data_IF_899599035028
#
_entry.id   IF_899599035028
#
_cell.length_a   1.000
_cell.length_b   1.000
_cell.length_c   1.000
_cell.angle_alpha   90.00
_cell.angle_beta   90.00
_cell.angle_gamma   90.00
#
_symmetry.space_group_name_H-M   'P 1'
#
loop_
_entity.id
_entity.type
_entity.pdbx_description
1 polymer ?
#
# COMPACT_ATOMS: atom_id res chain seq x y z
N UNK A 1 57.18 -40.72 -36.76
CA UNK A 1 57.20 -39.55 -38.11
C UNK A 1 56.48 -38.27 -37.05
N UNK A 2 57.38 -37.29 -38.39
CA UNK A 2 57.25 -35.84 -37.93
C UNK A 2 56.15 -35.43 -38.61
N UNK A 3 54.80 -34.50 -37.75
CA UNK A 3 54.21 -33.68 -38.18
C UNK A 3 53.56 -32.05 -37.28
N UNK A 4 54.75 -31.15 -37.75
CA UNK A 4 54.88 -29.84 -37.97
C UNK A 4 53.59 -29.23 -37.50
N UNK A 5 54.28 -28.47 -36.20
CA UNK A 5 53.65 -27.31 -36.17
C UNK A 5 53.70 -25.55 -37.29
N UNK A 6 52.64 -25.27 -37.41
CA UNK A 6 52.49 -23.67 -38.06
C UNK A 6 51.56 -22.79 -37.48
N UNK A 7 52.30 -21.82 -37.36
CA UNK A 7 52.13 -20.99 -36.78
C UNK A 7 50.52 -19.59 -37.28
N UNK A 8 50.52 -18.67 -37.01
CA UNK A 8 49.92 -17.58 -36.92
C UNK A 8 48.39 -17.27 -37.38
N UNK A 9 47.43 -16.66 -36.32
CA UNK A 9 46.23 -15.89 -36.27
C UNK A 9 46.64 -14.78 -35.55
N UNK A 10 46.74 -13.55 -35.15
CA UNK A 10 46.92 -12.59 -34.03
C UNK A 10 45.82 -12.04 -34.62
N UNK A 11 44.56 -11.54 -34.11
CA UNK A 11 43.61 -11.31 -34.86
C UNK A 11 43.73 -9.67 -33.86
N UNK A 12 44.50 -8.31 -34.21
CA UNK A 12 44.10 -7.24 -33.60
C UNK A 12 42.83 -6.67 -33.78
N UNK A 13 42.10 -6.36 -33.08
CA UNK A 13 40.83 -5.81 -32.84
C UNK A 13 41.41 -4.36 -32.15
N UNK A 14 41.46 -3.47 -33.65
CA UNK A 14 41.72 -1.73 -32.72
C UNK A 14 40.22 -1.71 -32.63
N UNK A 15 40.12 -1.12 -31.48
CA UNK A 15 38.60 -0.17 -31.16
C UNK A 15 39.23 1.11 -31.26
N UNK A 16 38.28 1.90 -32.46
CA UNK A 16 38.52 3.55 -32.37
C UNK A 16 37.53 3.99 -31.42
N UNK A 17 38.48 4.97 -30.73
CA UNK A 17 37.80 5.84 -29.78
C UNK A 17 36.89 6.92 -30.96
N UNK A 18 35.94 6.98 -30.48
CA UNK A 18 34.97 7.73 -31.33
C UNK A 18 34.21 8.20 -30.40
N UNK A 19 35.51 9.99 -30.17
CA UNK A 19 34.52 11.05 -29.59
C UNK A 19 33.45 11.68 -30.23
N UNK A 20 32.35 10.99 -29.22
CA UNK A 20 31.44 12.21 -29.40
C UNK A 20 31.63 13.56 -28.76
N UNK A 21 31.72 14.56 -30.02
CA UNK A 21 31.28 15.77 -29.93
C UNK A 21 29.84 16.09 -29.94
N UNK A 22 29.86 17.52 -29.18
CA UNK A 22 28.54 17.74 -28.87
C UNK A 22 28.02 18.52 -30.22
N UNK A 23 26.55 18.25 -30.45
CA UNK A 23 25.54 18.68 -31.48
C UNK A 23 24.64 19.27 -30.58
N UNK A 24 24.60 21.11 -30.88
CA UNK A 24 23.48 22.01 -30.64
C UNK A 24 22.83 21.94 -31.57
N UNK A 25 21.06 21.60 -31.03
CA UNK A 25 19.89 22.40 -31.48
C UNK A 25 19.23 22.36 -32.71
N UNK A 26 18.45 21.43 -32.99
CA UNK A 26 17.58 21.39 -34.73
C UNK A 26 15.68 21.54 -34.20
N UNK A 27 15.35 22.38 -33.82
CA UNK A 27 14.14 22.74 -33.72
C UNK A 27 13.54 21.90 -34.67
N UNK A 28 12.61 20.92 -34.33
CA UNK A 28 11.66 20.46 -35.19
C UNK A 28 10.18 20.96 -34.82
N UNK A 29 9.76 22.02 -36.14
CA UNK A 29 8.51 22.49 -36.69
C UNK A 29 7.73 21.72 -36.81
N UNK A 30 6.46 21.27 -35.84
CA UNK A 30 5.63 19.96 -36.28
C UNK A 30 4.71 20.78 -37.25
N UNK A 31 4.02 20.16 -38.36
CA UNK A 31 2.95 20.68 -39.18
C UNK A 31 2.11 20.79 -37.94
N UNK A 32 1.34 22.46 -38.26
CA UNK A 32 -0.20 22.27 -38.16
C UNK A 32 -1.41 21.42 -38.40
N UNK A 33 -1.68 21.44 -37.58
CA UNK A 33 -3.63 20.60 -37.60
C UNK A 33 -4.50 21.73 -37.11
N UNK A 34 -4.98 22.77 -37.80
CA UNK A 34 -5.86 24.04 -37.37
C UNK A 34 -6.99 23.47 -37.08
N UNK A 35 -7.06 23.27 -35.81
CA UNK A 35 -8.68 23.14 -34.77
C UNK A 35 -8.57 24.80 -34.28
N UNK A 36 -9.50 25.78 -34.74
CA UNK A 36 -10.02 27.21 -34.26
C UNK A 36 -11.01 26.71 -32.70
N UNK A 37 -10.53 27.38 -31.65
CA UNK A 37 -11.48 27.59 -30.63
C UNK A 37 -10.93 28.77 -30.00
N UNK A 38 -11.72 30.12 -29.92
CA UNK A 38 -11.25 30.66 -29.46
C UNK A 38 -11.54 31.03 -28.21
N UNK A 39 -10.48 31.30 -27.27
CA UNK A 39 -10.81 31.77 -25.61
C UNK A 39 -9.87 32.81 -25.19
N UNK A 40 -9.64 34.26 -25.56
CA UNK A 40 -9.29 35.00 -24.88
C UNK A 40 -9.09 35.34 -23.51
N UNK A 41 -7.71 34.89 -22.65
CA UNK A 41 -7.66 35.50 -21.57
C UNK A 41 -6.01 36.44 -21.59
N UNK A 42 -6.16 37.61 -21.81
CA UNK A 42 -4.82 38.17 -21.30
C UNK A 42 -5.37 39.16 -19.89
N UNK A 43 -3.97 38.67 -18.89
CA UNK A 43 -4.01 39.86 -18.18
C UNK A 43 -2.56 39.29 -17.42
N UNK A 44 -1.73 40.40 -17.86
CA UNK A 44 -0.52 41.03 -17.08
C UNK A 44 -0.73 41.01 -15.57
N UNK A 45 0.68 41.01 -15.23
CA UNK A 45 0.70 42.11 -13.64
C UNK A 45 0.37 40.97 -12.38
N UNK A 46 0.97 41.23 -11.06
CA UNK A 46 2.37 42.12 -10.65
C UNK A 46 2.71 41.57 -9.84
N UNK A 47 4.00 41.46 -9.15
CA UNK A 47 4.91 41.14 -8.24
C UNK A 47 4.55 42.14 -7.17
N UNK A 48 5.06 41.87 -6.08
CA UNK A 48 4.51 42.86 -4.75
C UNK A 48 5.14 42.31 -3.75
N UNK A 49 6.54 42.38 -3.15
CA UNK A 49 6.97 42.23 -2.33
C UNK A 49 6.01 42.87 -0.80
N UNK A 50 6.53 42.39 0.23
CA UNK A 50 6.09 43.67 1.34
C UNK A 50 4.92 43.70 2.49
N UNK A 51 5.34 43.77 3.97
CA UNK A 51 4.19 44.10 4.98
C UNK A 51 4.04 43.14 6.19
N UNK A 52 5.01 43.11 6.93
CA UNK A 52 4.55 43.25 8.59
C UNK A 52 3.84 44.17 9.00
N UNK A 53 2.49 44.09 9.89
CA UNK A 53 1.88 44.48 10.46
C UNK A 53 1.07 43.91 11.01
N UNK A 54 0.96 43.54 12.54
CA UNK A 54 -0.08 42.81 13.35
C UNK A 54 -1.30 44.19 14.09
N UNK A 55 -2.39 43.71 14.38
CA UNK A 55 -3.44 43.71 15.70
C UNK A 55 -4.20 42.51 15.99
N UNK A 56 -4.52 42.61 17.33
CA UNK A 56 -5.32 41.81 17.81
C UNK A 56 -6.68 42.03 17.59
N UNK A 57 -7.40 41.03 18.09
CA UNK A 57 -8.86 41.08 18.45
C UNK A 57 -9.41 40.61 17.63
N UNK A 58 -10.83 39.67 18.24
CA UNK A 58 -11.75 39.44 18.55
C UNK A 58 -11.89 38.15 18.79
N UNK A 59 -12.79 37.43 20.27
CA UNK A 59 -13.57 36.72 20.33
C UNK A 59 -14.77 36.79 19.90
N UNK A 60 -15.12 35.85 19.08
CA UNK A 60 -16.23 35.39 18.39
C UNK A 60 -16.82 33.91 18.94
N UNK A 61 -17.83 33.87 20.16
CA UNK A 61 -18.42 32.72 20.41
C UNK A 61 -20.06 32.40 19.24
N UNK A 62 -20.45 30.95 19.60
CA UNK A 62 -21.27 30.31 19.62
C UNK A 62 -21.71 29.13 18.49
N UNK A 63 -21.40 28.19 18.32
CA UNK A 63 -22.17 27.29 17.65
C UNK A 63 -23.79 26.86 17.31
N UNK A 64 -24.29 26.91 16.18
CA UNK A 64 -25.33 26.43 16.20
C UNK A 64 -25.84 25.73 14.99
N UNK A 65 -26.23 24.28 15.03
CA UNK A 65 -26.09 23.60 13.54
C UNK A 65 -27.40 23.75 13.25
N UNK A 66 -27.12 23.69 11.38
CA UNK A 66 -27.90 24.08 10.30
C UNK A 66 -28.73 22.18 10.97
N UNK A 67 -30.43 22.09 9.93
CA UNK A 67 -30.87 20.90 10.10
C UNK A 67 -31.01 20.28 8.83
N UNK A 68 -32.08 18.88 8.90
CA UNK A 68 -32.31 18.19 7.83
C UNK A 68 -33.72 17.60 8.47
N UNK A 69 -35.14 18.32 8.43
CA UNK A 69 -36.13 17.04 7.33
C UNK A 69 -35.78 15.59 7.60
N UNK A 70 -37.02 15.48 7.88
CA UNK A 70 -38.53 15.55 7.27
C UNK A 70 -38.77 14.06 7.22
N UNK A 71 -40.45 13.34 7.89
CA UNK A 71 -41.33 12.57 7.25
C UNK A 71 -41.02 11.20 7.57
N UNK A 72 -42.15 10.08 8.33
CA UNK A 72 -42.68 10.19 7.85
C UNK A 72 -43.19 9.39 9.45
N UNK A 73 -44.86 10.09 10.04
CA UNK A 73 -45.82 8.28 10.73
C UNK A 73 -46.30 7.84 9.71
N UNK A 74 -46.99 6.47 10.52
CA UNK A 74 -48.13 5.07 9.42
C UNK A 74 -48.43 4.31 10.34
N UNK A 75 -49.09 4.61 11.50
CA UNK A 75 -49.97 3.46 11.97
C UNK A 75 -50.90 3.06 11.17
N UNK A 76 -50.93 1.68 10.89
CA UNK A 76 -51.80 1.06 10.80
C UNK A 76 -52.41 0.10 11.43
N UNK A 77 -53.33 -0.20 12.09
CA UNK A 77 -54.39 -0.88 13.04
C UNK A 77 -55.10 -1.94 12.07
N UNK A 78 -55.14 -3.18 11.89
CA UNK A 78 -56.68 -3.58 12.44
C UNK A 78 -56.55 -5.11 12.04
N UNK A 79 -56.90 -6.44 12.64
CA UNK A 79 -57.56 -7.39 12.78
C UNK A 79 -57.57 -8.44 11.52
N UNK A 80 -57.57 -9.36 12.37
CA UNK A 80 -57.70 -10.97 11.46
C UNK A 80 -57.06 -11.96 12.10
N UNK A 81 -58.30 -13.42 12.05
CA UNK A 81 -58.39 -14.29 13.55
C UNK A 81 -57.80 -15.64 12.84
N UNK A 82 -56.89 -16.73 13.88
CA UNK A 82 -57.70 -18.00 14.06
C UNK A 82 -56.46 -19.01 14.12
N UNK A 83 -56.53 -19.44 16.13
CA UNK A 83 -55.66 -20.97 15.82
C UNK A 83 -54.81 -20.78 16.78
N UNK A 84 -55.02 -21.05 18.00
CA UNK A 84 -54.60 -22.45 19.03
C UNK A 84 -53.18 -23.34 18.88
N UNK A 85 -52.51 -23.58 19.28
CA UNK A 85 -52.47 -24.20 21.09
C UNK A 85 -51.15 -24.42 21.62
N UNK A 86 -51.50 -24.19 22.99
CA UNK A 86 -50.56 -24.60 24.47
C UNK A 86 -48.87 -24.16 24.02
N UNK A 87 -48.39 -24.21 25.43
CA UNK A 87 -48.84 -24.30 26.84
C UNK A 87 -48.28 -24.00 28.12
N UNK A 88 -48.81 -23.37 28.81
CA UNK A 88 -48.11 -23.18 30.52
C UNK A 88 -47.08 -22.86 30.78
N UNK A 89 -46.34 -22.19 32.00
CA UNK A 89 -46.97 -21.93 33.11
C UNK A 89 -45.58 -20.83 33.34
N UNK A 90 -46.14 -19.64 34.54
CA UNK A 90 -46.98 -19.41 35.42
C UNK A 90 -46.71 -18.56 36.55
N UNK A 91 -47.55 -17.65 37.03
CA UNK A 91 -47.19 -16.77 37.80
C UNK A 91 -46.29 -15.06 37.74
N UNK A 92 -47.08 -14.56 37.24
CA UNK A 92 -47.85 -13.36 38.52
C UNK A 92 -46.67 -12.74 39.50
N UNK A 93 -46.72 -11.72 40.20
CA UNK A 93 -47.95 -10.34 39.87
C UNK A 93 -46.92 -9.10 40.28
N UNK A 94 -47.15 -7.96 39.85
CA UNK A 94 -48.32 -7.11 39.57
C UNK A 94 -47.99 -6.14 40.19
N UNK A 95 -48.45 -4.71 39.79
CA UNK A 95 -49.21 -3.28 40.18
C UNK A 95 -48.12 -2.77 40.99
N UNK A 96 -47.85 -1.20 41.30
CA UNK A 96 -48.87 -0.23 40.99
C UNK A 96 -48.10 0.98 41.03
N UNK A 97 -47.96 2.00 40.36
CA UNK A 97 -48.43 3.51 39.86
C UNK A 97 -47.16 4.25 41.01
N UNK A 98 -47.16 5.22 40.21
CA UNK A 98 -47.25 6.62 41.10
C UNK A 98 -45.82 7.54 41.19
N UNK A 99 -45.91 8.62 40.41
CA UNK A 99 -46.24 10.10 40.48
C UNK A 99 -44.48 10.57 40.60
N UNK A 100 -44.51 12.07 39.83
CA UNK A 100 -43.31 13.05 39.96
C UNK A 100 -42.65 13.85 41.00
N UNK A 101 -41.88 14.07 41.08
CA UNK A 101 -41.58 15.51 42.16
C UNK A 101 -40.13 15.50 43.06
N UNK A 102 -39.74 16.75 42.42
CA UNK A 102 -38.73 17.20 43.15
C UNK A 102 -37.24 16.92 43.68
N UNK A 103 -36.50 18.13 43.28
CA UNK A 103 -35.30 18.19 43.75
C UNK A 103 -34.20 18.24 45.23
N UNK A 104 -33.46 17.79 45.81
CA UNK A 104 -33.27 17.96 46.89
C UNK A 104 -31.70 17.28 47.16
N UNK A 105 -30.90 17.89 47.40
CA UNK A 105 -29.26 17.83 47.75
C UNK A 105 -28.92 16.79 48.92
N UNK A 106 -28.26 16.26 48.74
CA UNK A 106 -26.62 15.64 49.26
C UNK A 106 -27.23 14.49 50.41
N UNK A 107 -26.75 13.03 50.13
CA UNK A 107 -25.93 12.23 51.42
C UNK A 107 -24.93 10.98 50.57
N UNK A 108 -23.80 11.35 51.40
CA UNK A 108 -22.60 10.70 51.28
C UNK A 108 -23.50 9.44 51.53
N UNK A 109 -22.68 8.66 50.74
CA UNK A 109 -23.53 7.05 50.90
C UNK A 109 -22.09 6.24 49.80
N UNK A 110 -21.56 5.48 50.87
CA UNK A 110 -20.95 3.88 50.77
C UNK A 110 -19.79 3.71 49.63
N UNK A 111 -18.83 3.15 50.05
CA UNK A 111 -17.97 2.83 48.99
C UNK A 111 -18.63 1.09 48.47
N UNK A 112 -18.52 1.87 46.94
CA UNK A 112 -18.64 0.65 46.35
C UNK A 112 -17.61 -0.48 46.47
N UNK A 113 -17.73 -1.71 46.22
CA UNK A 113 -17.23 -3.02 46.09
C UNK A 113 -16.25 -3.02 44.71
N UNK A 114 -14.83 -3.07 44.55
CA UNK A 114 -14.17 -3.17 43.20
C UNK A 114 -14.63 -4.34 42.75
N UNK A 115 -15.71 -4.41 41.57
CA UNK A 115 -15.39 -5.31 40.24
C UNK A 115 -14.55 -6.38 39.84
N UNK A 116 -14.53 -7.01 40.79
CA UNK A 116 -13.36 -8.09 40.05
C UNK A 116 -13.29 -8.17 38.36
N UNK A 117 -12.36 -7.25 38.07
CA UNK A 117 -12.18 -7.58 36.48
C UNK A 117 -11.18 -8.65 35.81
N UNK A 118 -11.82 -9.33 34.87
CA UNK A 118 -12.03 -10.80 34.48
C UNK A 118 -10.42 -10.71 34.13
N UNK A 119 -9.59 -11.51 34.28
CA UNK A 119 -7.87 -11.75 33.68
C UNK A 119 -8.10 -12.94 32.70
N UNK A 120 -8.44 -12.72 31.31
CA UNK A 120 -8.17 -13.40 30.58
C UNK A 120 -7.64 -13.04 29.06
N UNK A 121 -6.87 -12.15 28.92
CA UNK A 121 -6.09 -11.74 27.54
C UNK A 121 -4.80 -12.71 28.04
N UNK A 122 -5.40 -13.49 27.86
CA UNK A 122 -3.75 -14.32 27.44
C UNK A 122 -2.68 -14.17 26.43
N UNK A 123 -1.66 -13.98 27.07
CA UNK A 123 -0.34 -13.10 26.22
C UNK A 123 -0.47 -14.09 24.75
N UNK A 124 -0.96 -13.35 23.57
CA UNK A 124 -0.29 -13.82 23.00
C UNK A 124 1.22 -14.54 22.52
N UNK A 125 1.37 -15.93 22.40
CA UNK A 125 2.53 -15.97 22.42
C UNK A 125 3.63 -15.63 21.25
N UNK A 126 4.34 -14.48 21.68
CA UNK A 126 5.07 -13.82 20.65
C UNK A 126 5.77 -15.07 19.87
N UNK A 127 5.38 -15.23 18.61
CA UNK A 127 5.74 -16.16 17.92
C UNK A 127 7.02 -15.82 17.71
N UNK A 128 7.89 -17.00 17.98
CA UNK A 128 9.16 -17.10 17.73
C UNK A 128 9.87 -16.96 16.23
N UNK A 129 10.17 -15.84 16.32
CA UNK A 129 11.31 -15.87 15.07
C UNK A 129 11.68 -17.01 14.70
N UNK A 130 11.48 -17.56 14.01
CA UNK A 130 11.82 -18.93 13.60
C UNK A 130 13.19 -19.07 12.65
N UNK A 131 14.41 -18.44 13.66
CA UNK A 131 15.45 -18.55 13.05
C UNK A 131 15.79 -20.23 12.81
N UNK A 132 15.00 -21.24 11.83
CA UNK A 132 15.34 -22.53 11.49
C UNK A 132 16.12 -22.14 10.37
N UNK A 133 17.65 -22.11 10.60
CA UNK A 133 18.40 -22.41 9.83
C UNK A 133 18.50 -23.49 8.75
N UNK A 134 17.10 -23.60 8.29
CA UNK A 134 16.91 -24.18 6.85
C UNK A 134 17.76 -23.89 5.92
N UNK A 135 18.27 -24.02 4.91
CA UNK A 135 18.78 -24.06 3.86
C UNK A 135 18.21 -23.15 3.07
N UNK A 136 18.64 -21.81 3.23
CA UNK A 136 18.17 -20.78 2.65
C UNK A 136 17.88 -20.69 1.21
N UNK A 137 16.53 -20.65 0.85
CA UNK A 137 16.14 -20.93 -0.95
C UNK A 137 17.02 -20.03 -1.88
N UNK A 138 17.23 -20.79 -2.62
CA UNK A 138 17.92 -20.38 -3.92
C UNK A 138 17.48 -18.82 -4.87
N UNK A 139 15.92 -19.44 -4.73
CA UNK A 139 15.08 -18.98 -5.73
C UNK A 139 14.81 -17.00 -5.18
N UNK A 140 14.60 -17.08 -3.82
CA UNK A 140 14.12 -15.94 -2.85
C UNK A 140 11.89 -15.66 -3.20
N UNK A 141 11.65 -16.01 -4.46
CA UNK A 141 10.12 -16.30 -4.16
C UNK A 141 9.88 -17.87 -3.25
N UNK A 142 8.73 -17.49 -2.82
CA UNK A 142 8.14 -18.99 -1.49
C UNK A 142 7.58 -19.77 -2.59
N UNK A 143 7.18 -19.58 -3.96
CA UNK A 143 6.54 -20.50 -4.82
C UNK A 143 7.52 -21.16 -5.94
N UNK A 144 9.22 -20.62 -5.76
CA UNK A 144 10.21 -20.76 -6.56
C UNK A 144 10.36 -19.96 -8.28
N UNK A 145 9.40 -19.05 -8.52
CA UNK A 145 9.50 -18.35 -9.73
C UNK A 145 9.57 -17.01 -9.14
N UNK A 146 10.46 -16.47 -10.00
CA UNK A 146 10.62 -14.71 -9.57
C UNK A 146 10.33 -14.43 -11.11
N UNK A 147 9.26 -13.01 -10.53
CA UNK A 147 8.28 -12.70 -11.59
C UNK A 147 9.01 -10.85 -11.82
N UNK A 148 9.89 -10.82 -10.94
CA UNK A 148 11.10 -9.23 -11.21
C UNK A 148 12.17 -9.57 -10.52
N UNK A 149 13.74 -9.57 -11.25
CA UNK A 149 15.04 -9.18 -11.19
C UNK A 149 14.65 -10.82 -11.26
N UNK A 150 14.12 -11.49 -12.74
CA UNK A 150 14.43 -12.84 -12.84
C UNK A 150 15.43 -13.70 -13.03
N UNK A 151 16.80 -13.21 -13.39
CA UNK A 151 18.16 -12.95 -13.78
C UNK A 151 19.03 -13.31 -12.55
N UNK A 152 18.75 -14.49 -11.83
CA UNK A 152 19.07 -14.93 -10.47
C UNK A 152 20.57 -14.48 -10.46
N UNK A 153 21.86 -14.54 -11.61
CA UNK A 153 23.17 -14.52 -11.81
C UNK A 153 23.38 -13.02 -11.79
N UNK A 154 22.51 -12.51 -12.13
CA UNK A 154 22.36 -10.85 -11.73
C UNK A 154 22.04 -10.54 -10.34
N UNK A 155 20.81 -10.88 -10.04
CA UNK A 155 20.51 -10.63 -8.81
C UNK A 155 20.24 -11.53 -7.94
N UNK A 156 21.48 -11.74 -6.79
CA UNK A 156 21.52 -12.89 -6.41
C UNK A 156 20.85 -13.26 -4.79
N UNK A 157 20.60 -11.57 -4.35
CA UNK A 157 20.21 -11.18 -3.08
C UNK A 157 18.63 -10.39 -3.30
N UNK A 158 18.29 -10.18 -4.23
CA UNK A 158 16.83 -9.25 -4.35
C UNK A 158 15.70 -10.70 -5.52
N UNK A 159 14.39 -11.01 -5.23
CA UNK A 159 13.58 -11.25 -6.23
C UNK A 159 12.36 -10.02 -5.92
N UNK A 160 11.44 -10.03 -6.83
CA UNK A 160 10.09 -9.62 -6.91
C UNK A 160 9.16 -10.96 -6.87
N UNK A 161 8.58 -11.35 -6.12
CA UNK A 161 7.37 -12.17 -5.89
C UNK A 161 6.18 -11.57 -6.38
N UNK A 162 5.11 -12.28 -7.45
CA UNK A 162 3.64 -11.97 -7.37
C UNK A 162 3.08 -13.05 -6.80
N UNK A 163 1.92 -11.92 -6.02
CA UNK A 163 1.08 -13.39 -5.48
C UNK A 163 0.13 -12.58 -4.47
N UNK A 164 -1.13 -13.27 -3.96
CA UNK A 164 -1.80 -12.99 -2.73
C UNK A 164 -1.61 -13.06 -1.25
N UNK A 165 -2.42 -12.10 -0.40
CA UNK A 165 -2.45 -12.32 1.26
C UNK A 165 -3.42 -11.66 1.26
N UNK A 166 -4.41 -12.15 2.64
CA UNK A 166 -5.55 -11.73 2.96
C UNK A 166 -5.03 -11.46 4.40
N UNK A 167 -4.16 -11.67 5.16
CA UNK A 167 -3.78 -10.84 6.31
C UNK A 167 -3.21 -9.59 6.55
N UNK A 168 -3.69 -8.52 6.99
CA UNK A 168 -3.45 -7.22 6.39
C UNK A 168 -2.34 -7.19 7.11
N UNK A 169 -1.57 -5.73 6.45
CA UNK A 169 -0.41 -5.17 6.55
C UNK A 169 0.95 -5.59 6.16
N UNK A 170 1.77 -4.35 6.25
CA UNK A 170 3.48 -5.32 5.27
C UNK A 170 4.76 -4.76 6.31
N UNK A 171 4.45 -4.53 7.89
CA UNK A 171 5.29 -4.40 8.87
C UNK A 171 5.59 -5.60 9.62
N UNK A 172 6.71 -6.31 9.41
CA UNK A 172 7.40 -7.15 10.20
C UNK A 172 6.30 -8.65 10.41
N UNK A 173 5.69 -8.71 9.50
CA UNK A 173 4.85 -9.64 9.21
C UNK A 173 5.13 -11.18 9.50
N UNK A 174 4.80 -12.25 10.63
CA UNK A 174 5.43 -13.32 10.75
C UNK A 174 4.60 -13.95 9.01
N UNK A 175 5.88 -15.12 8.86
CA UNK A 175 4.50 -15.73 8.31
C UNK A 175 3.71 -16.84 8.79
N UNK A 176 2.24 -16.98 8.43
CA UNK A 176 1.36 -17.19 8.99
C UNK A 176 0.68 -18.85 8.24
N UNK A 177 1.16 -19.11 6.41
CA UNK A 177 0.31 -20.08 5.82
C UNK A 177 1.65 -20.95 5.21
N UNK A 178 2.88 -20.96 6.23
CA UNK A 178 4.35 -21.87 6.30
C UNK A 178 4.73 -21.38 4.05
N UNK A 179 4.76 -20.20 4.09
CA UNK A 179 5.40 -19.78 2.59
C UNK A 179 4.53 -20.50 1.97
N UNK A 180 3.55 -20.68 1.61
CA UNK A 180 2.44 -21.35 0.45
C UNK A 180 1.79 -20.01 -0.39
N UNK A 181 1.73 -18.67 -0.34
CA UNK A 181 1.81 -18.01 -1.20
C UNK A 181 2.52 -17.98 -2.36
N UNK A 182 1.97 -16.93 -3.19
CA UNK A 182 3.14 -16.75 -5.03
C UNK A 182 1.65 -17.03 -5.64
N UNK A 183 1.98 -16.76 -7.10
CA UNK A 183 0.99 -16.64 -8.32
C UNK A 183 1.54 -18.22 -8.73
N UNK A 184 2.20 -18.95 -8.35
CA UNK A 184 2.27 -19.99 -9.11
C UNK A 184 2.38 -21.30 -7.46
N UNK A 185 2.34 -20.72 -6.91
CA UNK A 185 2.35 -21.47 -5.03
C UNK A 185 1.17 -22.37 -5.15
N UNK A 186 1.16 -23.23 -3.71
CA UNK A 186 -0.59 -23.96 -3.62
C UNK A 186 -1.46 -23.35 -2.85
N UNK A 187 -0.99 -22.28 -2.54
CA UNK A 187 -2.23 -21.15 -2.26
C UNK A 187 -2.11 -20.19 -2.41
N UNK A 188 -2.66 -19.94 -3.82
CA UNK A 188 -2.35 -18.49 -4.99
C UNK A 188 -3.74 -18.02 -4.32
N UNK A 189 -4.84 -18.23 -3.82
CA UNK A 189 -5.73 -17.21 -3.13
C UNK A 189 -4.98 -16.53 -1.81
N UNK A 190 -3.70 -16.51 -1.14
CA UNK A 190 -3.30 -15.70 0.08
C UNK A 190 -4.01 -16.20 0.99
N UNK A 191 -4.87 -17.56 1.44
CA UNK A 191 -6.04 -17.55 2.24
C UNK A 191 -5.33 -18.00 3.85
N UNK A 192 -5.13 -17.23 4.62
CA UNK A 192 -4.16 -17.23 5.80
C UNK A 192 -2.71 -16.56 5.95
N UNK A 193 -2.39 -16.18 4.51
CA UNK A 193 -1.10 -15.26 4.32
C UNK A 193 -0.60 -14.02 5.03
N UNK A 194 0.72 -13.98 4.97
CA UNK A 194 0.76 -12.61 5.46
C UNK A 194 2.11 -12.10 3.77
N UNK A 195 2.09 -10.99 3.35
CA UNK A 195 3.34 -10.50 2.85
C UNK A 195 4.48 -11.39 3.15
N UNK A 196 5.07 -11.89 3.90
CA UNK A 196 6.20 -12.48 4.47
C UNK A 196 6.29 -14.03 3.98
N UNK A 197 4.66 -15.03 3.88
CA UNK A 197 4.35 -16.19 3.33
C UNK A 197 4.96 -15.96 1.80
N UNK A 198 5.15 -14.65 0.78
CA UNK A 198 5.79 -14.47 -0.19
C UNK A 198 7.06 -15.20 -0.71
N UNK A 199 7.40 -14.80 0.38
CA UNK A 199 8.86 -14.39 0.27
C UNK A 199 9.31 -15.91 0.79
N UNK A 200 10.41 -16.97 -0.09
CA UNK A 200 10.98 -18.09 0.47
C UNK A 200 11.63 -18.21 1.90
N UNK A 201 12.24 -19.23 2.28
CA UNK A 201 12.28 -19.82 3.79
C UNK A 201 14.19 -19.34 3.45
N UNK A 202 14.61 -18.08 4.56
CA UNK A 202 15.72 -17.16 4.19
C UNK A 202 15.36 -15.92 4.02
N UNK A 203 13.92 -16.03 3.43
CA UNK A 203 14.31 -14.83 2.50
C UNK A 203 12.95 -13.68 3.62
N UNK A 204 13.27 -12.82 3.69
CA UNK A 204 12.38 -11.27 4.21
C UNK A 204 11.75 -10.45 3.11
N UNK A 205 10.28 -10.20 3.38
CA UNK A 205 9.82 -8.63 2.25
C UNK A 205 10.99 -7.54 2.71
N UNK A 206 11.84 -6.48 1.83
CA UNK A 206 12.90 -5.97 1.71
C UNK A 206 12.50 -4.88 2.58
N UNK A 207 13.11 -3.93 3.44
CA UNK A 207 12.82 -2.94 4.52
C UNK A 207 12.35 -1.49 3.98
N UNK A 208 13.04 -1.46 2.55
CA UNK A 208 13.02 -0.54 2.24
C UNK A 208 14.06 0.34 1.38
N UNK A 209 14.21 0.93 0.91
CA UNK A 209 15.05 1.47 -0.13
C UNK A 209 16.34 1.25 0.55
N UNK A 210 16.71 1.63 1.47
CA UNK A 210 18.07 1.17 2.16
C UNK A 210 18.90 -0.29 1.58
N UNK A 211 17.71 -1.28 1.89
CA UNK A 211 18.20 -2.67 1.79
C UNK A 211 17.56 -3.11 0.32
N UNK A 212 17.18 -2.07 -0.71
CA UNK A 212 16.97 -2.59 -1.70
C UNK A 212 18.48 -2.17 -2.31
N UNK A 213 18.83 -0.80 -2.01
CA UNK A 213 20.46 -0.68 -2.46
C UNK A 213 21.13 -1.49 -2.41
N UNK A 214 21.28 -2.18 -0.76
CA UNK A 214 22.24 -3.24 -0.22
C UNK A 214 21.91 -4.74 -0.62
N UNK A 215 20.85 -4.66 -1.74
CA UNK A 215 20.70 -5.86 -2.36
C UNK A 215 21.38 -5.91 -4.15
N UNK A 216 20.64 -4.62 -4.13
CA UNK A 216 21.10 -4.40 -5.98
C UNK A 216 21.32 -2.65 -5.44
N UNK A 217 22.98 -2.42 -5.97
CA UNK A 217 23.64 -1.43 -6.16
C UNK A 217 22.42 -0.10 -7.32
N UNK A 218 21.93 -0.94 -8.19
CA UNK A 218 20.74 -0.04 -9.24
C UNK A 218 19.62 0.33 -8.84
N UNK A 219 19.04 -0.35 -7.49
CA UNK A 219 18.28 -0.17 -6.85
C UNK A 219 16.69 -1.03 -7.66
N UNK A 220 15.88 -0.24 -8.02
CA UNK A 220 14.50 -0.74 -8.58
C UNK A 220 15.35 -0.93 -10.17
N UNK A 221 16.73 -0.64 -10.65
CA UNK A 221 16.87 -1.43 -12.20
C UNK A 221 17.04 -2.48 -12.05
N UNK A 222 16.09 -3.36 -13.17
CA UNK A 222 16.46 -4.83 -13.30
C UNK A 222 14.80 -5.23 -12.57
N UNK A 223 14.15 -4.90 -12.13
CA UNK A 223 12.52 -5.04 -11.66
C UNK A 223 11.73 -6.03 -12.75
N UNK A 224 11.53 -5.17 -14.06
CA UNK A 224 10.94 -5.60 -15.18
C UNK A 224 11.68 -6.82 -15.66
N UNK A 225 12.73 -7.18 -15.40
CA UNK A 225 13.56 -8.15 -15.75
C UNK A 225 12.65 -9.85 -15.59
N UNK A 226 11.51 -10.06 -16.41
CA UNK A 226 10.61 -10.99 -15.56
C UNK A 226 9.04 -10.73 -15.98
N UNK A 227 9.47 -9.61 -15.39
CA UNK A 227 7.62 -8.61 -15.07
C UNK A 227 6.78 -8.97 -16.35
N UNK A 228 5.68 -9.06 -15.91
CA UNK A 228 4.19 -8.86 -16.51
C UNK A 228 3.88 -7.65 -16.61
N UNK A 229 3.88 -6.52 -17.06
CA UNK A 229 3.13 -5.26 -16.97
C UNK A 229 1.99 -5.44 -16.97
N UNK A 230 1.05 -4.42 -16.21
CA UNK A 230 1.45 -3.38 -15.16
C UNK A 230 1.78 -4.44 -13.61
N UNK A 231 3.00 -3.69 -13.29
CA UNK A 231 3.43 -4.53 -11.77
C UNK A 231 3.86 -3.38 -10.86
N UNK A 232 3.05 -3.59 -9.27
CA UNK A 232 3.66 -2.92 -8.41
C UNK A 232 4.59 -4.05 -7.86
N UNK A 233 6.04 -4.15 -6.76
CA UNK A 233 6.35 -4.43 -6.03
C UNK A 233 7.20 -3.97 -4.60
N UNK A 234 6.37 -3.92 -3.56
CA UNK A 234 5.99 -3.00 -2.44
C UNK A 234 7.25 -3.51 -1.78
N UNK A 235 8.63 -2.97 -0.76
CA UNK A 235 8.95 -3.09 0.26
C UNK A 235 7.73 -2.86 1.97
N UNK A 236 8.63 -3.50 2.94
CA UNK A 236 7.97 -2.80 4.12
C UNK A 236 8.03 -1.32 4.29
N UNK A 237 7.98 -0.46 3.33
CA UNK A 237 8.74 1.15 3.93
C UNK A 237 7.03 1.49 3.01
N UNK A 238 6.67 2.70 3.68
CA UNK A 238 5.77 3.52 3.64
C UNK A 238 6.31 4.93 4.33
N UNK A 239 5.27 5.57 4.53
CA UNK A 239 5.46 7.14 4.84
C UNK A 239 4.28 7.86 5.83
N UNK A 240 4.63 8.95 6.35
CA UNK A 240 4.03 9.59 7.28
C UNK A 240 2.77 11.06 6.74
N UNK A 241 2.66 10.57 5.35
CA UNK A 241 1.96 11.51 4.43
C UNK A 241 3.62 11.85 3.55
N UNK A 242 3.18 12.67 2.47
CA UNK A 242 3.25 14.26 1.78
C UNK A 242 4.99 13.15 1.40
N UNK A 243 5.18 11.98 1.05
CA UNK A 243 6.34 11.60 0.58
C UNK A 243 7.38 11.68 1.36
N UNK A 244 6.87 11.28 2.64
CA UNK A 244 7.91 11.52 3.75
C UNK A 244 8.48 9.34 4.17
N UNK A 245 8.83 9.13 3.30
CA UNK A 245 9.31 7.51 2.92
C UNK A 245 10.14 7.16 4.42
N UNK A 246 9.71 6.26 4.65
CA UNK A 246 10.09 5.65 6.55
C UNK A 246 9.97 3.94 6.50
N UNK A 247 10.67 3.76 6.88
CA UNK A 247 10.69 2.07 7.36
C UNK A 247 9.99 1.65 8.79
N UNK A 248 10.15 2.99 9.28
CA UNK A 248 9.54 3.06 11.03
C UNK A 248 7.85 2.86 10.92
N UNK A 249 7.64 1.90 11.77
CA UNK A 249 5.95 1.62 11.82
C UNK A 249 4.70 2.51 12.20
N UNK A 250 5.13 3.58 12.52
CA UNK A 250 4.52 4.79 12.49
C UNK A 250 4.06 5.44 11.39
N UNK A 251 5.06 5.31 10.18
CA UNK A 251 4.68 5.60 8.69
C UNK A 251 3.96 4.73 8.29
N UNK A 252 2.42 5.18 7.95
CA UNK A 252 1.47 3.94 7.60
C UNK A 252 0.82 4.56 6.45
N UNK A 253 0.75 5.55 5.86
CA UNK A 253 0.57 6.06 5.21
C UNK A 253 1.07 5.51 3.47
N UNK A 254 0.66 5.22 2.81
CA UNK A 254 1.04 5.03 1.14
C UNK A 254 1.96 3.62 1.30
N UNK A 255 2.21 2.85 0.36
CA UNK A 255 3.18 2.42 -0.24
C UNK A 255 4.15 2.09 -1.15
N UNK A 256 5.54 1.91 -0.58
CA UNK A 256 6.25 2.19 -1.69
C UNK A 256 6.93 0.93 -2.37
N UNK A 257 7.67 0.90 -3.41
CA UNK A 257 8.23 0.44 -4.34
C UNK A 257 8.73 0.19 -5.50
N UNK A 258 8.96 -0.55 -6.51
CA UNK A 258 9.47 -0.91 -7.77
C UNK A 258 8.29 -1.21 -8.91
N UNK A 259 8.93 -1.30 -9.88
CA UNK A 259 7.24 -1.31 -10.86
C UNK A 259 7.16 -0.25 -11.82
N UNK A 260 6.28 -0.32 -12.43
CA UNK A 260 5.30 0.26 -13.50
C UNK A 260 4.03 0.38 -13.38
N UNK A 261 3.38 0.02 -12.17
CA UNK A 261 2.09 0.82 -11.81
C UNK A 261 1.79 1.54 -10.38
N UNK A 262 1.92 2.68 -10.24
CA UNK A 262 2.38 3.47 -9.41
C UNK A 262 1.47 4.96 -9.79
N UNK A 263 2.02 5.83 -8.58
CA UNK A 263 1.93 6.73 -9.21
C UNK A 263 4.23 7.30 -8.97
N UNK A 264 4.19 7.19 -10.36
CA UNK A 264 5.45 7.74 -10.48
C UNK A 264 6.11 9.18 -10.39
N UNK A 265 6.88 9.32 -9.17
CA UNK A 265 7.53 10.50 -8.58
C UNK A 265 9.11 10.66 -9.29
N UNK A 266 9.93 9.83 -10.31
CA UNK A 266 10.80 10.67 -10.79
C UNK A 266 11.36 11.72 -11.37
N UNK A 267 10.14 12.46 -11.43
CA UNK A 267 10.00 14.15 -11.47
C UNK A 267 10.26 15.14 -10.23
N UNK A 268 9.81 14.21 -8.73
CA UNK A 268 10.27 15.05 -7.62
C UNK A 268 11.40 15.04 -6.75
N UNK A 269 12.12 15.93 -6.78
CA UNK A 269 13.14 15.59 -6.12
C UNK A 269 13.55 15.33 -5.02
N UNK A 270 12.54 16.22 -3.90
CA UNK A 270 12.31 15.77 -2.55
C UNK A 270 11.85 13.99 -2.38
N UNK A 271 10.89 13.54 -2.70
CA UNK A 271 10.45 12.43 -3.02
C UNK A 271 11.81 11.51 -3.78
N UNK A 272 12.40 11.82 -4.31
CA UNK A 272 13.83 10.88 -4.51
C UNK A 272 14.93 11.25 -4.31
N UNK A 273 15.12 12.26 -3.35
CA UNK A 273 15.95 12.30 -2.20
C UNK A 273 15.46 11.53 -0.77
N UNK A 274 14.46 11.18 -0.42
CA UNK A 274 14.01 10.46 0.53
C UNK A 274 13.26 8.51 0.10
N UNK A 275 12.66 8.55 -1.02
CA UNK A 275 12.32 7.39 -1.36
C UNK A 275 13.10 6.74 -2.48
N UNK A 276 13.66 7.30 -2.79
CA UNK A 276 14.68 6.81 -3.88
C UNK A 276 15.68 5.24 -2.95
N UNK A 277 15.80 4.39 -4.10
CA UNK A 277 15.39 3.84 -5.27
C UNK A 277 13.74 3.94 -5.54
N UNK A 278 12.71 3.05 -4.79
CA UNK A 278 11.53 3.30 -4.88
C UNK A 278 10.63 4.82 -5.00
N UNK A 279 10.72 4.10 -6.58
CA UNK A 279 10.02 5.34 -6.96
C UNK A 279 8.20 5.51 -7.62
N UNK A 280 7.95 4.15 -7.01
CA UNK A 280 6.50 4.05 -7.50
C UNK A 280 5.49 4.15 -6.40
N UNK A 281 4.74 4.83 -6.35
CA UNK A 281 3.98 4.84 -4.63
C UNK A 281 2.37 4.24 -4.82
N UNK A 282 1.82 3.58 -3.81
CA UNK A 282 0.52 3.33 -3.73
C UNK A 282 -0.74 4.31 -3.92
N UNK A 283 -0.50 5.92 -3.32
CA UNK A 283 -1.12 6.91 -2.82
C UNK A 283 -1.95 6.48 -2.02
N UNK A 284 -2.79 7.23 -1.54
CA UNK A 284 -3.97 7.23 -0.61
C UNK A 284 -5.04 6.14 -0.98
N UNK A 285 -5.27 5.15 -0.34
CA UNK A 285 -6.37 3.76 -0.62
C UNK A 285 -6.15 3.37 -1.61
N UNK A 286 -4.74 2.82 -1.74
CA UNK A 286 -4.30 2.42 -3.23
C UNK A 286 -4.54 2.64 -4.11
N UNK A 287 -4.95 4.28 -4.48
CA UNK A 287 -5.25 4.83 -5.82
C UNK A 287 -4.42 4.87 -6.81
N UNK A 288 -2.78 4.80 -6.41
CA UNK A 288 -2.25 4.66 -8.01
C UNK A 288 -1.78 2.90 -8.19
N UNK A 289 -2.98 1.77 -7.29
CA UNK A 289 -2.59 0.72 -7.84
C UNK A 289 -4.24 0.17 -8.28
N UNK A 290 -5.47 1.29 -8.51
CA UNK A 290 -6.77 0.94 -8.85
C UNK A 290 -6.80 1.50 -9.72
N UNK A 291 -7.64 1.14 -10.40
CA UNK A 291 -8.30 1.14 -11.53
C UNK A 291 -9.91 2.37 -11.33
N UNK A 292 -9.94 2.80 -10.99
CA UNK A 292 -11.10 3.59 -9.65
C UNK A 292 -11.90 4.89 -10.16
N UNK A 293 -10.05 5.58 -11.29
CA UNK A 293 -10.33 6.82 -11.89
C UNK A 293 -10.45 8.23 -10.89
N UNK A 294 -10.09 8.03 -9.66
CA UNK A 294 -9.89 8.53 -8.04
C UNK A 294 -8.87 9.26 -8.31
N UNK A 295 -7.87 9.23 -8.75
CA UNK A 295 -6.38 9.12 -8.72
C UNK A 295 -5.73 10.62 -9.15
N UNK A 296 -6.64 11.79 -9.95
CA UNK A 296 -5.94 12.98 -11.09
C UNK A 296 -5.35 12.36 -11.94
N UNK A 297 -4.81 13.15 -12.35
CA UNK A 297 -3.78 13.22 -13.07
C UNK A 297 -2.34 12.77 -13.34
N UNK A 298 -2.16 12.82 -12.06
CA UNK A 298 -1.06 13.07 -11.20
C UNK A 298 -0.27 11.87 -11.03
N UNK A 299 -1.23 10.54 -10.80
CA UNK A 299 -1.24 9.07 -10.66
C UNK A 299 -1.26 8.85 -12.47
N UNK A 300 0.21 8.72 -13.31
CA UNK A 300 0.47 8.69 -14.27
C UNK A 300 -0.64 6.97 -15.14
N UNK A 301 -0.93 6.14 -13.94
CA UNK A 301 -2.31 5.31 -14.80
C UNK A 301 -3.26 5.06 -15.24
N UNK A 302 -3.75 6.61 -14.58
CA UNK A 302 -5.42 6.74 -15.37
C UNK A 302 -5.19 7.04 -16.68
N UNK A 303 -5.79 6.25 -17.28
CA UNK A 303 -6.50 6.00 -18.92
C UNK A 303 -5.32 4.69 -18.96
N UNK A 304 -4.03 4.44 -18.65
CA UNK A 304 -2.96 3.74 -19.27
C UNK A 304 -3.47 2.18 -19.24
N UNK A 305 -4.53 1.50 -18.03
CA UNK A 305 -4.58 0.52 -17.69
C UNK A 305 -6.20 0.39 -17.41
N UNK A 306 -7.15 1.06 -18.59
CA UNK A 306 -8.81 1.30 -18.37
C UNK A 306 -9.35 -0.27 -18.25
N UNK A 307 -8.50 -1.15 -18.33
CA UNK A 307 -9.25 -2.53 -17.99
C UNK A 307 -8.66 -3.51 -16.69
N UNK A 308 -7.57 -2.89 -16.31
CA UNK A 308 -6.93 -3.63 -15.06
C UNK A 308 -8.17 -3.66 -14.20
N UNK A 309 -8.30 -5.11 -13.47
CA UNK A 309 -8.75 -5.19 -11.93
C UNK A 309 -8.03 -4.56 -10.96
N UNK A 310 -8.52 -4.30 -10.19
CA UNK A 310 -8.68 -4.04 -8.57
C UNK A 310 -7.91 -5.52 -7.81
N UNK A 311 -6.65 -5.54 -7.73
CA UNK A 311 -5.66 -6.67 -7.06
C UNK A 311 -5.57 -6.19 -5.58
N UNK A 312 -4.98 -4.93 -5.62
CA UNK A 312 -4.36 -4.21 -3.96
C UNK A 312 -5.65 -3.58 -3.56
N UNK A 313 -5.68 -3.55 -1.97
CA UNK A 313 -6.69 -3.15 -1.35
C UNK A 313 -6.12 -2.26 0.38
N UNK A 314 -5.94 -1.37 0.14
CA UNK A 314 -5.42 -0.53 1.80
C UNK A 314 -6.75 -0.36 2.40
N UNK A 315 -7.56 -0.83 2.87
CA UNK A 315 -8.49 -0.88 3.32
C UNK A 315 -9.46 0.57 3.38
N UNK A 316 -10.01 0.98 4.60
CA UNK A 316 -11.05 2.62 4.32
C UNK A 316 -9.88 3.94 5.17
N UNK A 317 -9.26 3.34 5.78
CA UNK A 317 -7.89 4.67 6.80
C UNK A 317 -7.25 5.29 5.79
N UNK A 318 -7.48 6.45 5.14
CA UNK A 318 -6.42 7.27 4.44
C UNK A 318 -5.16 7.36 5.10
N UNK A 319 -4.61 6.73 6.49
CA UNK A 319 -3.45 7.43 7.14
C UNK A 319 -3.00 5.65 7.17
N UNK A 320 -3.58 5.03 7.22
CA UNK A 320 -3.00 3.37 7.65
C UNK A 320 -3.08 2.60 6.54
N UNK A 321 -3.03 3.02 5.50
CA UNK A 321 -2.97 1.76 4.48
C UNK A 321 -1.37 0.84 4.69
N UNK A 322 -0.85 1.60 5.28
CA UNK A 322 0.57 -0.25 5.31
C UNK A 322 0.12 -1.35 6.39
N UNK A 323 -0.89 -1.07 7.25
CA UNK A 323 -1.36 -1.60 8.11
C UNK A 323 -2.36 -2.28 7.87
N UNK A 324 -3.75 -1.85 6.49
CA UNK A 324 -4.78 -2.67 6.10
C UNK A 324 -4.33 -2.96 5.38
N UNK A 325 -3.45 -3.15 4.23
CA UNK A 325 -3.00 -3.69 2.90
C UNK A 325 -3.48 -5.45 2.68
N UNK A 326 -4.02 -5.34 1.67
CA UNK A 326 -4.46 -7.05 1.32
C UNK A 326 -4.20 -7.18 -0.32
N UNK A 327 -3.92 -8.11 -0.83
CA UNK A 327 -3.92 -8.13 -2.50
C UNK A 327 -4.81 -9.81 -2.33
N UNK A 328 -5.48 -9.17 -3.66
CA UNK A 328 -6.53 -10.70 -3.60
C UNK A 328 -6.51 -11.53 -4.88
N UNK A 329 -5.42 -10.36 -6.15
CA UNK A 329 -5.30 -11.70 -7.26
C UNK A 329 -3.40 -11.81 -7.48
N UNK A 330 -3.30 -13.07 -7.39
CA UNK A 330 -1.76 -13.36 -7.47
C UNK A 330 -1.02 -13.27 -8.87
N UNK A 331 -2.13 -13.46 -9.66
CA UNK A 331 -1.12 -13.01 -10.83
C UNK A 331 -1.22 -12.02 -11.75
N UNK A 332 -1.85 -10.72 -11.10
CA UNK A 332 -1.55 -9.31 -11.48
C UNK A 332 -1.58 -8.31 -10.70
N UNK A 333 -0.98 -7.50 -11.03
CA UNK A 333 0.05 -6.36 -10.54
C UNK A 333 0.88 -6.09 -9.58
N UNK A 334 1.60 -7.44 -9.41
CA UNK A 334 2.92 -6.95 -8.47
C UNK A 334 2.76 -8.22 -7.12
N UNK A 335 3.22 -7.92 -6.46
CA UNK A 335 3.75 -8.19 -5.21
C UNK A 335 4.50 -7.51 -4.25
N UNK A 336 5.77 -8.42 -3.69
CA UNK A 336 6.67 -7.94 -2.69
C UNK A 336 7.83 -8.07 -3.23
N UNK A 337 8.95 -7.21 -2.90
CA UNK A 337 10.57 -7.45 -3.05
C UNK A 337 11.15 -8.73 -1.63
N UNK A 338 11.04 -8.88 -1.95
CA UNK A 338 12.06 -9.92 -1.49
C UNK A 338 13.90 -10.23 -1.42
N UNK A 339 14.19 -9.86 0.01
CA UNK A 339 15.27 -9.65 0.40
C UNK A 339 16.25 -11.03 1.31
N UNK A 340 17.48 -11.31 0.70
CA UNK A 340 17.81 -11.79 1.68
C UNK A 340 19.29 -11.27 2.41
N UNK A 341 19.69 -11.66 3.48
CA UNK A 341 20.99 -11.51 3.69
C UNK A 341 22.05 -12.15 3.54
N UNK A 342 23.51 -11.67 3.05
CA UNK A 342 24.53 -12.22 2.63
C UNK A 342 25.40 -12.86 4.01
#
# INVERSE_FOLDING_TARGET
MKRLIGPGFVLVLGVTMICCAAATDSTQTLPANGGADGGTDASAGNAGAGGASGSAGKAGSGGAAAGASGQAGGAGTAAGASGQAGSETGGAAGSTAGAAGQAGSVAAGAAGTAGAGGASGGAGTAGTAGSGGGPISEWGCADGTREGFADKSQFPLIAACNGAWDQPGIFNMPAMCNRQAGNTGVNQAGTGCTVTDLCAPGWRVCYGRDDVLARNKDGCLGVMNGATSPVFFTTQMSSTGAFQCSTGTTATNDLFGCGDLGCNFSGDPTAQALCAPLIMSSHDLCKGLRNDGGCGDWCNHLGKYPSLGNAWSCGSDTEKEALNVTKTKADQQGGVLCCVDN
#
